data_IF_907193246843
#
_entry.id   IF_907193246843
#
_cell.length_a   1.000
_cell.length_b   1.000
_cell.length_c   1.000
_cell.angle_alpha   90.00
_cell.angle_beta   90.00
_cell.angle_gamma   90.00
#
_symmetry.space_group_name_H-M   'P 1'
#
loop_
_entity.id
_entity.type
_entity.pdbx_description
1 polymer ?
#
# COMPACT_ATOMS: atom_id res chain seq x y z
N UNK A 1 31.77 6.19 -31.79
CA UNK A 1 31.61 5.55 -30.38
C UNK A 1 31.22 6.51 -29.13
N UNK A 2 31.48 7.47 -28.97
CA UNK A 2 31.04 8.66 -27.99
C UNK A 2 29.50 8.58 -27.89
N UNK A 3 28.32 8.85 -28.63
CA UNK A 3 26.76 8.97 -29.19
C UNK A 3 26.61 7.72 -28.20
N UNK A 4 26.93 6.40 -28.26
CA UNK A 4 26.61 5.02 -27.79
C UNK A 4 27.08 5.20 -26.29
N UNK A 5 27.65 5.49 -25.61
CA UNK A 5 28.42 5.47 -24.39
C UNK A 5 27.35 6.11 -23.39
N UNK A 6 27.09 7.79 -24.12
CA UNK A 6 26.10 8.62 -23.75
C UNK A 6 24.56 7.65 -23.62
N UNK A 7 24.46 7.55 -24.94
CA UNK A 7 22.91 6.89 -24.27
C UNK A 7 23.15 5.48 -23.44
N UNK A 8 24.12 5.03 -22.90
CA UNK A 8 24.28 3.50 -21.44
C UNK A 8 24.39 4.65 -20.48
N UNK A 9 24.74 5.22 -20.13
CA UNK A 9 24.98 6.41 -18.91
C UNK A 9 23.73 6.85 -19.17
N UNK A 10 22.93 7.35 -19.72
CA UNK A 10 22.06 7.93 -19.52
C UNK A 10 20.40 6.55 -19.22
N UNK A 11 21.17 5.66 -19.66
CA UNK A 11 19.71 4.22 -19.62
C UNK A 11 20.30 4.01 -18.17
N UNK A 12 21.17 4.02 -17.59
CA UNK A 12 21.86 3.71 -16.27
C UNK A 12 21.42 4.50 -15.06
N UNK A 13 21.58 5.81 -15.59
CA UNK A 13 20.60 6.58 -14.53
C UNK A 13 19.69 7.00 -14.84
N UNK A 14 18.70 6.55 -15.86
CA UNK A 14 17.38 6.82 -15.48
C UNK A 14 16.44 5.10 -15.30
N UNK A 15 17.45 4.41 -15.00
CA UNK A 15 16.78 2.58 -14.52
C UNK A 15 17.42 3.25 -12.98
N UNK A 16 18.33 3.27 -12.40
CA UNK A 16 18.34 3.88 -11.04
C UNK A 16 17.44 4.83 -10.18
N UNK A 17 16.83 6.24 -11.25
CA UNK A 17 16.20 6.74 -10.66
C UNK A 17 14.11 5.97 -10.80
N UNK A 18 14.32 5.04 -12.01
CA UNK A 18 13.03 4.54 -11.85
C UNK A 18 12.72 3.65 -10.53
N UNK A 19 13.91 2.70 -10.21
CA UNK A 19 14.19 2.17 -8.72
C UNK A 19 13.61 2.39 -7.38
N UNK A 20 14.33 4.07 -7.52
CA UNK A 20 14.50 4.77 -6.60
C UNK A 20 13.24 5.26 -6.24
N UNK A 21 12.01 5.86 -7.05
CA UNK A 21 10.70 6.31 -7.31
C UNK A 21 9.85 5.21 -6.75
N UNK A 22 10.05 3.84 -6.92
CA UNK A 22 8.94 2.60 -7.02
C UNK A 22 9.20 2.36 -5.79
N UNK A 23 10.49 2.14 -4.88
CA UNK A 23 11.01 2.11 -3.10
C UNK A 23 9.86 3.09 -2.48
N UNK A 24 10.17 4.55 -3.36
CA UNK A 24 9.33 5.20 -2.25
C UNK A 24 7.82 5.30 -2.60
N UNK A 25 7.42 4.77 -3.63
CA UNK A 25 5.84 4.40 -3.65
C UNK A 25 5.19 3.57 -2.77
N UNK A 26 6.22 2.53 -2.77
CA UNK A 26 5.99 1.04 -1.72
C UNK A 26 6.01 1.64 -0.42
N UNK A 27 7.02 2.60 -0.20
CA UNK A 27 7.29 2.83 1.77
C UNK A 27 6.10 3.77 2.11
N UNK A 28 5.85 4.48 1.72
CA UNK A 28 4.83 5.28 1.60
C UNK A 28 3.11 4.67 1.55
N UNK A 29 3.29 4.10 0.98
CA UNK A 29 2.00 3.00 0.61
C UNK A 29 1.66 2.45 1.64
N UNK A 30 3.21 1.73 2.04
CA UNK A 30 3.17 0.90 3.69
C UNK A 30 2.52 1.77 4.82
N UNK A 31 3.60 2.34 4.87
CA UNK A 31 3.16 3.16 6.12
C UNK A 31 1.31 3.89 6.05
N UNK A 32 0.90 4.15 4.57
CA UNK A 32 -0.76 4.70 4.62
C UNK A 32 -1.12 3.12 5.28
N UNK A 33 -1.18 1.75 4.81
CA UNK A 33 -1.53 0.61 5.52
C UNK A 33 -1.16 0.28 6.65
N UNK A 34 -0.05 1.19 7.24
CA UNK A 34 -0.06 0.67 8.65
C UNK A 34 -0.82 1.54 9.71
N UNK A 35 -1.24 2.90 9.16
CA UNK A 35 -2.08 3.96 10.06
C UNK A 35 -3.24 3.52 9.94
N UNK A 36 -3.69 3.01 8.42
CA UNK A 36 -5.26 2.30 8.35
C UNK A 36 -5.31 1.13 9.35
N UNK A 37 -3.81 -0.03 9.47
CA UNK A 37 -4.42 -0.98 10.44
C UNK A 37 -4.74 -0.60 11.69
N UNK A 38 -3.55 0.59 12.28
CA UNK A 38 -3.60 0.64 13.75
C UNK A 38 -5.18 1.08 13.77
N UNK A 39 -5.73 2.03 13.41
CA UNK A 39 -7.22 2.54 13.20
C UNK A 39 -7.87 1.68 13.24
N UNK A 40 -7.95 0.48 12.34
CA UNK A 40 -8.71 -0.61 12.51
C UNK A 40 -8.79 -1.55 13.90
N UNK A 41 -7.32 -1.57 14.54
CA UNK A 41 -6.80 -2.00 15.71
C UNK A 41 -7.52 -1.54 17.03
N UNK A 42 -7.45 -0.26 17.22
CA UNK A 42 -8.36 0.28 17.80
C UNK A 42 -9.90 0.33 18.25
N UNK A 43 -10.38 -0.68 17.29
CA UNK A 43 -11.93 -0.74 17.50
C UNK A 43 -11.91 -2.43 16.62
N UNK A 44 -11.50 -2.97 17.17
CA UNK A 44 -11.98 -4.82 16.40
C UNK A 44 -13.35 -5.14 16.58
N UNK A 45 -14.27 -4.90 17.45
CA UNK A 45 -15.49 -4.57 17.50
C UNK A 45 -16.29 -4.43 16.06
N UNK A 46 -15.81 -3.44 15.27
CA UNK A 46 -16.77 -2.73 14.43
C UNK A 46 -16.08 -3.32 13.40
N UNK A 47 -15.28 -4.38 13.43
CA UNK A 47 -14.46 -4.59 11.54
C UNK A 47 -15.58 -4.54 11.03
N UNK A 48 -15.75 -3.83 10.35
CA UNK A 48 -16.57 -3.62 8.79
C UNK A 48 -15.72 -3.21 7.54
N UNK A 49 -16.63 -3.48 6.46
CA UNK A 49 -15.84 -2.73 5.28
C UNK A 49 -15.86 -1.49 5.14
N UNK A 50 -14.49 -0.57 4.86
CA UNK A 50 -14.63 0.99 4.85
C UNK A 50 -13.39 0.76 4.02
N UNK A 51 -13.69 2.13 3.10
CA UNK A 51 -12.76 2.78 2.72
C UNK A 51 -12.44 4.39 2.78
N UNK A 52 -11.55 5.24 2.01
CA UNK A 52 -11.38 6.47 2.13
C UNK A 52 -10.13 7.37 1.38
N UNK A 53 -9.54 8.27 2.01
CA UNK A 53 -7.96 8.53 1.41
C UNK A 53 -7.40 8.84 2.59
N UNK A 54 -6.21 9.10 2.56
CA UNK A 54 -5.18 9.51 3.24
C UNK A 54 -3.99 10.38 2.55
N UNK A 55 -3.71 11.60 3.22
CA UNK A 55 -2.56 12.54 2.12
C UNK A 55 -1.27 12.67 2.88
N UNK A 56 -0.23 11.58 2.46
CA UNK A 56 1.16 11.48 2.79
C UNK A 56 2.16 11.49 1.84
N UNK A 57 3.33 12.44 2.13
CA UNK A 57 4.50 12.84 1.59
C UNK A 57 3.82 13.43 0.44
N UNK A 58 2.71 14.03 0.31
CA UNK A 58 2.16 15.59 -0.50
C UNK A 58 1.60 14.47 -1.78
N UNK A 59 1.26 13.44 -1.42
CA UNK A 59 0.00 12.17 -2.73
C UNK A 59 -0.93 11.85 -1.56
N UNK A 60 -1.98 12.13 -2.11
CA UNK A 60 -3.41 11.13 -2.38
C UNK A 60 -3.41 9.91 -2.47
N UNK A 61 -3.42 8.84 -1.14
CA UNK A 61 -3.54 7.60 -1.29
C UNK A 61 -4.81 6.90 -1.01
N UNK A 62 -5.16 6.27 -1.67
CA UNK A 62 -6.68 5.36 -1.23
C UNK A 62 -6.48 4.29 -0.58
N UNK A 63 -7.09 4.04 0.44
CA UNK A 63 -6.96 2.96 1.50
C UNK A 63 -8.77 2.19 1.29
N UNK A 64 -8.38 0.72 1.30
CA UNK A 64 -9.60 0.07 1.98
C UNK A 64 -9.34 -0.92 2.35
N UNK A 65 -10.27 -1.33 3.34
CA UNK A 65 -10.39 -1.90 4.32
C UNK A 65 -11.71 -3.02 4.21
N UNK A 66 -11.21 -4.36 3.90
CA UNK A 66 -12.08 -5.51 3.53
C UNK A 66 -12.21 -6.50 4.44
N UNK A 67 -13.06 -6.93 5.56
CA UNK A 67 -13.04 -8.08 6.04
C UNK A 67 -13.42 -9.79 5.15
N UNK A 68 -12.63 -10.22 5.91
CA UNK A 68 -12.14 -11.78 5.05
C UNK A 68 -12.85 -12.78 6.12
N UNK A 69 -13.71 -13.71 5.31
CA UNK A 69 -14.33 -14.53 5.90
C UNK A 69 -13.45 -14.94 6.66
N UNK A 70 -13.45 -16.26 7.43
CA UNK A 70 -12.08 -16.50 8.41
C UNK A 70 -13.15 -18.31 8.52
N UNK A 71 -12.73 -19.40 8.58
CA UNK A 71 -13.27 -20.48 8.65
C UNK A 71 -13.21 -20.97 10.49
N UNK A 72 -12.36 -20.00 10.70
CA UNK A 72 -11.73 -20.31 12.36
C UNK A 72 -13.14 -19.50 13.22
N UNK A 73 -13.56 -19.88 14.13
CA UNK A 73 -14.92 -18.75 15.00
C UNK A 73 -14.09 -17.41 15.94
N UNK A 74 -12.76 -18.04 16.23
CA UNK A 74 -11.79 -17.48 17.15
C UNK A 74 -11.03 -16.54 16.45
N UNK A 75 -11.13 -15.90 14.99
CA UNK A 75 -10.38 -15.22 14.34
C UNK A 75 -11.39 -14.34 13.04
N UNK A 76 -11.28 -13.20 13.30
CA UNK A 76 -11.27 -12.62 12.33
C UNK A 76 -10.38 -12.00 11.14
N UNK A 77 -10.24 -11.91 9.98
CA UNK A 77 -9.08 -11.64 9.22
C UNK A 77 -10.18 -10.07 8.25
N UNK A 78 -8.55 -9.77 7.86
CA UNK A 78 -9.55 -8.55 6.91
C UNK A 78 -8.08 -7.83 6.41
N UNK A 79 -7.97 -7.46 5.12
CA UNK A 79 -7.19 -7.35 3.99
C UNK A 79 -7.46 -5.27 4.13
N UNK A 80 -6.06 -4.79 4.91
CA UNK A 80 -6.21 -3.24 3.79
C UNK A 80 -4.79 -2.73 2.90
N UNK A 81 -6.38 -2.64 2.18
CA UNK A 81 -4.77 -2.64 0.33
C UNK A 81 -4.98 -0.90 0.19
N UNK A 82 -3.81 -0.51 0.10
CA UNK A 82 -4.17 0.75 -0.43
C UNK A 82 -3.37 1.03 -1.86
N UNK A 83 -3.83 2.00 -2.87
CA UNK A 83 -3.68 2.46 -4.44
C UNK A 83 -3.43 3.94 -4.60
N UNK A 84 -2.84 4.09 -5.62
CA UNK A 84 -2.78 4.93 -5.81
C UNK A 84 -3.90 6.43 -6.79
N UNK A 85 -4.68 4.89 -6.80
CA UNK A 85 -6.11 5.87 -7.80
C UNK A 85 -7.34 4.94 -7.21
N UNK A 86 -8.22 5.56 -7.22
CA UNK A 86 -9.67 5.02 -6.62
C UNK A 86 -10.13 3.45 -7.27
N UNK A 87 -9.49 3.15 -8.37
CA UNK A 87 -9.81 2.10 -9.12
C UNK A 87 -8.64 1.65 -10.13
N UNK A 88 -7.71 1.95 -9.16
CA UNK A 88 -6.46 1.34 -9.33
C UNK A 88 -5.74 0.35 -8.71
N UNK A 89 -5.03 -1.07 -9.18
CA UNK A 89 -4.89 -2.13 -8.37
C UNK A 89 -4.08 -1.65 -7.26
N UNK A 90 -3.85 -2.07 -6.01
CA UNK A 90 -3.49 -1.68 -4.97
C UNK A 90 -1.70 -1.60 -5.31
N UNK A 91 -0.99 -0.95 -4.47
CA UNK A 91 0.35 -1.16 -4.66
C UNK A 91 1.11 -1.80 -3.51
N UNK A 92 0.24 -1.97 -2.35
CA UNK A 92 0.27 -2.84 -0.87
C UNK A 92 -0.75 -3.35 -0.81
N UNK A 93 -1.22 -4.79 -0.22
CA UNK A 93 -2.08 -5.27 0.55
C UNK A 93 -1.63 -5.79 1.59
N UNK A 94 -2.08 -5.92 2.72
CA UNK A 94 -1.93 -6.35 3.68
C UNK A 94 -2.84 -6.99 4.51
N UNK A 95 -2.72 -7.94 5.19
CA UNK A 95 -3.78 -9.36 5.54
C UNK A 95 -3.46 -9.41 6.98
N UNK A 96 -4.15 -8.58 8.21
CA UNK A 96 -3.81 -9.21 9.38
C UNK A 96 -5.05 -9.94 10.41
N UNK A 97 -4.81 -10.28 11.39
CA UNK A 97 -6.05 -11.32 12.57
C UNK A 97 -6.18 -10.53 13.47
N UNK A 98 -6.98 -11.08 14.01
CA UNK A 98 -7.44 -10.08 15.37
C UNK A 98 -8.17 -11.74 15.62
N UNK A 99 -7.72 -11.61 17.53
CA UNK A 99 -9.13 -12.26 17.99
C UNK A 99 -10.42 -11.44 18.44
N UNK A 100 -11.87 -12.43 18.37
CA UNK A 100 -12.66 -12.14 18.23
C UNK A 100 -13.81 -11.69 19.50
#
# INVERSE_FOLDING_TARGET
MFATAAISVIRSVSQHINTVSYLEEKMFAAMVVDNQMANVMLDTGALKAKNGTEELAGRTWYWKVTPVATTQPLLKAFDVSVATAKNASPVVTVRSYVAQ
#
